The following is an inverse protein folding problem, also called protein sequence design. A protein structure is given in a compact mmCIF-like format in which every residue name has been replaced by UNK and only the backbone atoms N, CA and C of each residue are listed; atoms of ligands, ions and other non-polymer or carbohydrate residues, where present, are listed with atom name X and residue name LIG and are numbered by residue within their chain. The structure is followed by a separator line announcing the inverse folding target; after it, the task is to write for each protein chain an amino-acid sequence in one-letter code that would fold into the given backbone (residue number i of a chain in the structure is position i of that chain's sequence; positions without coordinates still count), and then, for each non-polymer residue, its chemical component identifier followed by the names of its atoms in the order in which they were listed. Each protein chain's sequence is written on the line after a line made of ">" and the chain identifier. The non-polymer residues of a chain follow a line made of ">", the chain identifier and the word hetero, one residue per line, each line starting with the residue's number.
data_IF_098324021519
#
_entry.id   IF_098324021519
#
_cell.length_a   1.000
_cell.length_b   1.000
_cell.length_c   1.000
_cell.angle_alpha   90.00
_cell.angle_beta   90.00
_cell.angle_gamma   90.00
#
_symmetry.space_group_name_H-M   'P 1'
#
loop_
_entity.id
_entity.type
_entity.pdbx_description
1 polymer ?
#
# COMPACT_ATOMS: atom_id res chain seq x y z
N UNK A 1 19.26 -9.82 25.71
CA UNK A 1 18.83 -10.26 26.92
C UNK A 1 18.25 -8.80 26.91
N UNK A 2 16.65 -9.55 27.09
CA UNK A 2 15.50 -9.15 27.35
C UNK A 2 15.61 -7.83 28.61
N UNK A 3 15.24 -6.85 28.43
CA UNK A 3 15.82 -5.72 29.60
C UNK A 3 14.53 -5.83 30.66
N UNK A 4 14.73 -6.09 32.21
CA UNK A 4 13.79 -6.24 33.09
C UNK A 4 13.31 -5.00 33.57
N UNK A 5 11.90 -4.57 33.39
CA UNK A 5 11.28 -3.58 34.05
C UNK A 5 11.70 -2.69 35.18
N UNK A 6 12.55 -2.28 35.46
CA UNK A 6 13.35 -1.39 36.33
C UNK A 6 12.00 -0.47 37.28
N UNK A 7 11.63 -1.02 38.19
CA UNK A 7 10.85 0.28 38.69
C UNK A 7 11.34 1.49 39.28
N UNK A 8 10.87 2.83 39.49
CA UNK A 8 11.04 4.13 39.28
C UNK A 8 10.26 4.60 40.25
N UNK A 9 10.28 4.96 41.46
CA UNK A 9 9.79 6.16 42.11
C UNK A 9 9.40 7.43 41.03
N UNK A 10 8.13 7.78 41.04
CA UNK A 10 7.27 9.51 40.70
C UNK A 10 8.22 10.10 41.98
N UNK A 11 8.28 11.16 41.52
CA UNK A 11 8.69 12.49 42.83
C UNK A 11 8.04 13.56 42.12
N UNK A 12 7.59 14.45 43.28
CA UNK A 12 7.24 15.51 42.44
C UNK A 12 7.96 17.18 42.82
N UNK A 13 8.23 17.59 41.67
CA UNK A 13 9.18 18.88 41.86
C UNK A 13 8.41 20.18 41.79
N UNK A 14 8.63 21.09 42.34
CA UNK A 14 7.80 22.79 42.73
C UNK A 14 6.61 22.05 42.79
N UNK A 15 5.58 23.41 41.94
CA UNK A 15 4.36 22.92 42.09
C UNK A 15 3.36 22.30 41.02
N UNK A 16 3.99 21.67 40.40
CA UNK A 16 2.91 21.33 38.94
C UNK A 16 3.65 20.22 38.36
N UNK A 17 4.57 19.65 38.78
CA UNK A 17 5.04 18.64 37.66
C UNK A 17 5.74 17.77 38.42
N UNK A 18 5.50 16.28 38.27
CA UNK A 18 5.92 14.93 38.93
C UNK A 18 7.07 14.62 37.20
N UNK A 19 8.06 14.18 38.04
CA UNK A 19 9.74 13.35 37.39
C UNK A 19 9.66 12.22 37.58
N UNK A 20 10.17 11.23 36.67
CA UNK A 20 10.71 10.02 36.87
C UNK A 20 11.95 9.61 36.20
N UNK A 21 13.39 9.20 37.05
CA UNK A 21 14.79 8.91 36.64
C UNK A 21 14.04 7.88 35.28
N UNK A 22 15.23 8.42 34.26
CA UNK A 22 15.04 7.60 33.02
C UNK A 22 16.67 6.64 33.35
N UNK A 23 16.35 5.07 32.97
CA UNK A 23 17.54 4.03 33.29
C UNK A 23 18.68 4.52 32.80
N UNK A 24 19.93 4.41 33.52
CA UNK A 24 21.35 4.67 32.75
C UNK A 24 21.61 4.03 31.98
N UNK A 25 21.32 3.28 32.16
CA UNK A 25 22.12 2.42 30.58
C UNK A 25 21.23 2.53 28.93
N UNK A 26 19.85 3.11 29.42
CA UNK A 26 19.25 3.85 28.46
C UNK A 26 19.75 5.04 27.80
N UNK A 27 20.17 5.83 28.72
CA UNK A 27 20.74 7.33 28.47
C UNK A 27 22.27 7.19 28.15
N UNK A 28 23.12 6.42 28.59
CA UNK A 28 24.23 5.79 27.62
C UNK A 28 24.51 4.98 26.32
N UNK A 29 23.85 4.16 26.10
CA UNK A 29 23.01 3.56 24.92
C UNK A 29 22.26 4.43 24.04
N UNK A 30 21.62 5.31 24.42
CA UNK A 30 21.20 6.70 23.36
C UNK A 30 22.09 7.82 23.39
N UNK A 31 23.25 7.86 23.81
CA UNK A 31 24.53 8.74 23.78
C UNK A 31 23.64 10.05 24.22
N UNK A 32 22.69 10.15 25.49
CA UNK A 32 22.65 11.41 25.70
C UNK A 32 23.31 12.04 27.22
N UNK A 33 23.40 13.54 27.42
CA UNK A 33 24.26 13.95 28.08
C UNK A 33 22.56 14.81 29.29
N UNK A 34 23.13 15.05 30.20
CA UNK A 34 22.87 16.58 31.19
C UNK A 34 21.93 17.62 29.96
N UNK A 35 21.20 17.99 30.36
CA UNK A 35 20.94 19.37 29.46
C UNK A 35 20.04 18.82 28.16
N UNK A 36 20.63 17.31 27.66
CA UNK A 36 19.70 17.11 26.13
C UNK A 36 18.36 17.06 26.72
N UNK A 37 17.47 17.28 25.40
CA UNK A 37 16.12 17.01 25.48
C UNK A 37 15.36 16.10 25.09
N UNK A 38 14.20 15.35 26.12
CA UNK A 38 13.61 14.23 25.19
C UNK A 38 12.37 14.74 25.31
N UNK A 39 10.85 14.32 24.13
CA UNK A 39 10.23 13.95 24.10
C UNK A 39 8.85 13.59 25.33
N UNK A 40 8.05 14.04 25.82
CA UNK A 40 7.39 12.92 26.58
C UNK A 40 6.34 12.82 26.00
N UNK A 41 5.54 11.97 25.33
CA UNK A 41 4.06 11.39 24.70
C UNK A 41 3.06 10.47 25.14
N UNK A 42 1.94 10.52 24.98
CA UNK A 42 1.42 9.83 25.39
C UNK A 42 0.82 8.43 24.40
N UNK A 43 1.14 7.43 24.95
CA UNK A 43 0.70 6.24 24.02
C UNK A 43 -0.34 5.27 24.13
N UNK A 44 -1.48 5.61 23.83
CA UNK A 44 -2.66 5.00 24.87
C UNK A 44 -2.90 5.83 25.69
N UNK A 45 -3.96 4.54 26.49
CA UNK A 45 -4.52 5.39 27.70
C UNK A 45 -3.66 5.10 29.25
N UNK A 46 -2.15 3.90 28.85
CA UNK A 46 -1.61 3.74 30.23
C UNK A 46 0.00 4.22 29.88
N UNK A 47 0.40 4.59 28.76
CA UNK A 47 1.82 4.13 28.73
C UNK A 47 2.36 5.97 28.43
N UNK A 48 3.15 6.34 28.65
CA UNK A 48 3.97 7.78 28.28
C UNK A 48 5.52 6.68 27.56
N UNK A 49 5.92 7.40 26.42
CA UNK A 49 7.02 7.26 26.04
C UNK A 49 7.63 8.22 25.89
N UNK A 50 8.89 8.17 25.90
CA UNK A 50 10.15 9.03 25.96
C UNK A 50 11.00 8.68 24.70
N UNK A 51 11.45 9.75 23.66
CA UNK A 51 12.49 9.85 22.91
C UNK A 51 12.67 10.64 22.84
N UNK A 52 14.41 10.58 22.38
CA UNK A 52 15.00 12.02 22.54
C UNK A 52 14.65 13.35 21.83
N UNK A 53 14.85 14.46 21.75
CA UNK A 53 14.67 15.54 20.96
C UNK A 53 15.19 14.93 19.68
N UNK A 54 16.58 15.26 19.67
CA UNK A 54 17.34 15.14 18.57
C UNK A 54 18.06 13.70 17.96
N UNK A 55 17.50 12.51 18.72
CA UNK A 55 17.62 11.19 18.12
C UNK A 55 16.95 10.71 17.26
N UNK A 56 17.06 10.83 15.88
CA UNK A 56 16.41 11.43 14.91
C UNK A 56 16.12 12.61 14.25
N UNK A 57 17.35 13.78 14.70
CA UNK A 57 17.68 14.87 13.30
C UNK A 57 19.30 14.52 13.15
N UNK A 58 19.05 12.94 13.11
CA UNK A 58 19.72 12.80 11.72
C UNK A 58 18.21 12.77 11.42
N UNK A 59 17.98 13.89 10.16
CA UNK A 59 18.59 13.35 8.28
C UNK A 59 19.04 12.09 8.29
N UNK A 60 18.71 11.08 9.10
CA UNK A 60 18.61 9.95 8.37
C UNK A 60 17.19 10.11 7.61
N UNK A 61 17.67 10.45 6.88
CA UNK A 61 17.26 10.27 4.99
C UNK A 61 16.28 9.21 5.13
N UNK A 62 15.13 9.40 5.18
CA UNK A 62 13.88 8.02 4.58
C UNK A 62 14.52 8.32 2.98
N UNK A 63 15.72 8.27 2.65
CA UNK A 63 16.24 8.05 1.53
C UNK A 63 17.25 6.65 1.38
N UNK A 64 16.97 5.90 0.82
CA UNK A 64 17.11 4.26 0.45
C UNK A 64 18.30 4.65 -0.56
N UNK A 65 19.23 3.89 -0.51
CA UNK A 65 20.51 3.57 -1.59
C UNK A 65 20.12 2.32 -2.22
N UNK A 66 19.76 1.94 -3.48
CA UNK A 66 19.89 1.04 -4.38
C UNK A 66 21.27 1.02 -4.83
N UNK A 67 21.96 -0.02 -4.94
CA UNK A 67 22.75 -0.45 -5.53
C UNK A 67 22.87 -1.71 -6.41
N UNK A 68 22.54 -1.15 -8.29
CA UNK A 68 22.70 -1.90 -8.46
C UNK A 68 24.07 -2.00 -9.84
N UNK A 69 24.33 -2.93 -10.37
CA UNK A 69 25.08 -3.52 -11.54
C UNK A 69 24.88 -4.08 -12.64
N UNK A 70 25.72 -3.74 -13.77
CA UNK A 70 25.29 -4.23 -15.01
C UNK A 70 24.82 -5.60 -15.08
N UNK A 71 25.00 -6.53 -14.36
CA UNK A 71 24.87 -8.04 -14.66
C UNK A 71 23.29 -8.15 -13.84
N UNK A 72 22.73 -7.14 -13.12
CA UNK A 72 21.59 -7.38 -12.20
C UNK A 72 20.51 -7.58 -12.93
N UNK A 73 19.87 -8.75 -12.64
CA UNK A 73 18.61 -8.86 -13.59
C UNK A 73 17.58 -7.75 -13.71
N UNK A 74 16.69 -6.98 -14.31
CA UNK A 74 15.83 -6.31 -14.59
C UNK A 74 14.68 -6.18 -13.54
N UNK A 75 14.00 -7.73 -13.29
CA UNK A 75 12.94 -7.87 -12.52
C UNK A 75 13.47 -7.85 -11.33
N UNK A 76 14.52 -8.28 -10.71
CA UNK A 76 15.40 -8.07 -9.29
C UNK A 76 15.27 -6.55 -8.85
N UNK A 77 15.93 -5.51 -9.88
CA UNK A 77 15.90 -4.48 -9.77
C UNK A 77 14.29 -3.83 -9.59
N UNK A 78 13.27 -4.01 -10.40
CA UNK A 78 11.87 -3.55 -10.24
C UNK A 78 11.47 -3.93 -9.05
N UNK A 79 11.71 -5.74 -8.81
CA UNK A 79 11.46 -5.98 -7.19
C UNK A 79 12.00 -5.05 -5.66
N UNK A 80 13.17 -4.50 -6.30
CA UNK A 80 14.19 -3.88 -5.13
C UNK A 80 13.21 -2.80 -5.07
N UNK A 81 13.42 -1.82 -5.91
CA UNK A 81 12.76 -0.40 -5.81
C UNK A 81 11.20 -0.78 -5.34
N UNK A 82 10.32 -1.54 -5.86
CA UNK A 82 9.24 -1.52 -5.07
C UNK A 82 8.88 -1.53 -3.51
N UNK A 83 9.98 -2.82 -3.00
CA UNK A 83 10.09 -3.06 -1.58
C UNK A 83 10.59 -1.82 -1.23
N UNK A 84 11.58 -0.98 -1.21
CA UNK A 84 12.43 0.50 -0.68
C UNK A 84 10.28 1.14 -0.76
N UNK A 85 9.84 1.16 -1.25
CA UNK A 85 8.70 2.29 -1.84
C UNK A 85 7.87 1.81 -0.65
N UNK A 86 7.41 0.17 -0.50
CA UNK A 86 6.52 -0.70 0.66
C UNK A 86 7.22 -0.04 2.39
N UNK A 87 8.48 -0.31 2.37
CA UNK A 87 9.49 0.47 3.27
C UNK A 87 9.05 1.88 3.85
N UNK A 88 8.54 3.02 3.12
CA UNK A 88 8.28 3.84 3.54
C UNK A 88 9.54 4.74 3.03
N UNK A 89 10.41 4.26 2.28
CA UNK A 89 11.45 5.34 1.81
C UNK A 89 10.66 6.46 1.12
N UNK A 90 10.95 7.45 1.46
CA UNK A 90 10.45 9.22 0.77
C UNK A 90 11.36 9.21 -0.19
N UNK A 91 12.64 8.84 -0.30
CA UNK A 91 13.70 8.80 -1.47
C UNK A 91 14.25 7.68 -2.04
N UNK A 92 14.33 7.27 -3.10
CA UNK A 92 15.18 6.20 -3.63
C UNK A 92 15.82 6.62 -4.32
N UNK A 93 17.30 6.39 -4.09
CA UNK A 93 19.06 6.66 -4.57
C UNK A 93 19.49 5.61 -5.36
N UNK A 94 18.81 5.13 -6.48
CA UNK A 94 19.84 4.60 -7.16
C UNK A 94 20.65 4.53 -7.79
N UNK A 95 22.06 3.77 -7.70
CA UNK A 95 23.15 4.16 -7.81
C UNK A 95 23.95 2.99 -8.72
N UNK A 96 25.20 3.20 -9.32
CA UNK A 96 25.35 2.17 -10.07
C UNK A 96 26.82 1.84 -8.80
N UNK A 97 27.01 0.13 -9.42
CA UNK A 97 28.31 -0.22 -8.17
C UNK A 97 29.18 0.48 -8.67
N UNK A 98 30.02 0.81 -7.85
CA UNK A 98 31.39 1.66 -8.13
C UNK A 98 32.23 1.57 -10.06
N UNK A 99 32.49 2.47 -10.29
CA UNK A 99 33.32 1.68 -11.59
C UNK A 99 32.31 1.68 -12.94
N UNK A 100 31.19 1.71 -12.70
CA UNK A 100 29.89 0.85 -13.32
C UNK A 100 29.21 2.04 -14.04
N UNK A 101 27.99 1.93 -15.00
CA UNK A 101 26.92 2.91 -15.18
C UNK A 101 25.97 1.71 -15.37
N UNK A 102 24.53 2.94 -15.11
CA UNK A 102 23.18 2.38 -15.03
C UNK A 102 22.89 1.80 -16.80
N UNK A 103 22.66 0.44 -17.10
CA UNK A 103 22.13 0.44 -17.94
C UNK A 103 21.17 0.83 -18.83
N UNK A 104 21.04 1.11 -20.08
CA UNK A 104 19.77 1.70 -20.91
C UNK A 104 18.51 1.02 -20.66
N UNK A 105 18.62 -0.31 -20.24
CA UNK A 105 18.00 -1.29 -20.45
C UNK A 105 17.45 -1.11 -18.46
N UNK A 106 17.74 -1.33 -17.39
CA UNK A 106 17.77 -0.66 -16.30
C UNK A 106 16.86 0.29 -16.02
N UNK A 107 17.26 1.41 -16.90
CA UNK A 107 16.55 3.21 -16.50
C UNK A 107 15.88 3.25 -16.64
N UNK A 108 15.12 2.51 -18.45
CA UNK A 108 13.88 1.91 -18.83
C UNK A 108 12.91 1.60 -17.87
N UNK A 109 13.56 0.28 -17.07
CA UNK A 109 13.03 -0.03 -16.00
C UNK A 109 12.68 0.34 -14.93
N UNK A 110 13.22 1.02 -14.35
CA UNK A 110 13.22 1.87 -13.41
C UNK A 110 11.89 3.13 -13.47
N UNK A 111 12.35 3.62 -15.24
CA UNK A 111 11.57 4.65 -14.72
C UNK A 111 9.94 3.81 -15.46
N UNK A 112 9.83 3.05 -16.07
CA UNK A 112 8.66 2.44 -16.11
C UNK A 112 7.93 2.40 -15.02
N UNK A 113 8.23 1.57 -13.93
CA UNK A 113 8.17 1.23 -12.82
C UNK A 113 7.44 2.55 -12.01
N UNK A 114 8.65 3.52 -12.09
CA UNK A 114 7.99 5.09 -11.24
C UNK A 114 6.62 5.40 -11.92
N UNK A 115 6.69 5.33 -13.51
CA UNK A 115 5.51 5.87 -13.51
C UNK A 115 4.06 5.12 -13.75
N UNK A 116 4.22 3.59 -13.80
CA UNK A 116 3.14 2.73 -13.95
C UNK A 116 2.72 2.27 -12.57
N UNK A 117 3.98 2.24 -11.68
CA UNK A 117 3.65 1.02 -10.81
C UNK A 117 3.24 2.22 -9.21
N UNK A 118 4.66 3.17 -8.91
CA UNK A 118 5.31 3.83 -7.69
C UNK A 118 4.22 4.90 -7.65
N UNK A 119 2.35 4.57 -7.28
CA UNK A 119 1.59 5.66 -6.99
C UNK A 119 2.70 7.10 -6.16
N UNK A 120 2.33 8.55 -6.75
CA UNK A 120 2.81 9.72 -6.10
C UNK A 120 4.45 9.41 -6.27
N UNK A 121 4.99 8.48 -6.98
CA UNK A 121 6.56 9.11 -7.03
C UNK A 121 6.75 9.91 -8.50
N UNK A 122 8.07 10.49 -8.17
CA UNK A 122 8.53 11.08 -9.75
C UNK A 122 10.21 11.34 -9.45
N UNK A 123 10.62 11.22 -10.78
CA UNK A 123 11.48 11.28 -10.93
C UNK A 123 12.25 12.70 -10.60
N UNK A 124 13.33 13.14 -9.52
CA UNK A 124 13.86 14.30 -9.06
C UNK A 124 15.10 14.75 -9.95
N UNK A 125 16.06 13.32 -10.38
CA UNK A 125 17.48 13.31 -10.77
C UNK A 125 17.03 12.42 -11.63
N UNK A 126 17.81 12.59 -12.90
CA UNK A 126 18.28 10.89 -13.71
C UNK A 126 19.96 11.53 -14.32
N UNK A 127 20.93 10.87 -13.78
CA UNK A 127 22.19 11.66 -14.42
C UNK A 127 22.76 10.33 -14.66
N UNK A 128 24.47 10.55 -14.65
CA UNK A 128 25.31 8.91 -15.10
C UNK A 128 25.68 8.78 -13.58
N UNK A 129 25.43 9.56 -12.48
CA UNK A 129 25.96 9.10 -11.35
C UNK A 129 24.62 8.28 -10.61
N UNK A 130 23.54 8.34 -11.57
CA UNK A 130 22.31 8.11 -10.55
C UNK A 130 21.28 8.16 -11.01
N UNK A 131 19.78 7.88 -10.43
CA UNK A 131 18.31 8.58 -10.82
C UNK A 131 18.02 8.04 -9.26
N UNK A 132 17.82 9.32 -9.27
CA UNK A 132 16.46 9.66 -7.81
C UNK A 132 14.70 9.54 -7.77
N UNK A 133 14.96 8.92 -7.11
CA UNK A 133 13.05 8.62 -6.81
C UNK A 133 12.41 9.39 -5.77
N UNK A 134 11.38 10.44 -5.94
CA UNK A 134 11.00 10.78 -4.78
C UNK A 134 9.55 10.58 -4.71
N UNK A 135 9.04 9.68 -3.07
CA UNK A 135 7.64 10.09 -3.25
C UNK A 135 6.79 11.30 -2.78
N UNK A 136 6.15 12.17 -3.69
CA UNK A 136 5.43 13.04 -2.90
C UNK A 136 4.48 12.99 -3.15
N UNK A 137 3.58 11.65 -2.01
CA UNK A 137 2.15 12.16 -1.56
C UNK A 137 1.82 12.61 -0.40
N UNK A 138 1.20 13.65 -0.42
CA UNK A 138 -0.13 14.25 0.68
C UNK A 138 -1.25 13.10 0.96
N UNK A 139 -1.22 12.47 2.32
CA UNK A 139 -1.99 11.56 3.09
C UNK A 139 -4.01 12.41 2.88
N UNK A 140 -3.63 13.55 3.82
CA UNK A 140 -4.35 14.11 3.70
C UNK A 140 -5.46 14.43 2.05
N UNK A 141 -4.93 14.19 0.95
CA UNK A 141 -5.45 14.18 0.05
C UNK A 141 -5.76 13.17 -0.65
N UNK A 142 -5.27 11.64 -0.60
CA UNK A 142 -5.87 10.94 -0.60
C UNK A 142 -5.63 9.65 0.31
N UNK A 143 -7.09 9.52 0.75
CA UNK A 143 -7.13 8.81 2.19
C UNK A 143 -6.95 6.78 1.23
N UNK A 144 -6.67 6.22 2.72
CA UNK A 144 -6.95 4.87 1.94
C UNK A 144 -8.11 4.46 1.86
N UNK A 145 -9.35 4.75 2.26
CA UNK A 145 -10.58 4.71 1.71
C UNK A 145 -11.17 5.05 0.63
N UNK A 146 -10.65 6.35 0.53
CA UNK A 146 -10.59 7.10 -0.97
C UNK A 146 -10.03 6.24 -2.01
N UNK A 147 -8.46 5.90 -1.74
CA UNK A 147 -7.59 4.84 -2.82
C UNK A 147 -8.51 3.52 -3.18
N UNK A 148 -9.12 2.85 -2.14
CA UNK A 148 -9.50 1.74 -1.82
C UNK A 148 -10.84 1.81 -2.74
N UNK A 149 -11.68 2.76 -2.45
CA UNK A 149 -13.41 3.29 -3.48
C UNK A 149 -13.20 2.97 -4.74
N UNK A 150 -11.96 3.86 -5.09
CA UNK A 150 -11.76 4.12 -6.85
C UNK A 150 -10.98 2.69 -7.26
N UNK A 151 -10.30 1.82 -6.46
CA UNK A 151 -9.94 0.81 -6.83
C UNK A 151 -10.84 -0.43 -7.13
N UNK A 152 -11.57 -0.06 -6.32
CA UNK A 152 -12.98 -0.90 -6.32
C UNK A 152 -13.90 -0.73 -7.45
N UNK A 153 -13.97 0.77 -7.68
CA UNK A 153 -14.76 1.22 -8.94
C UNK A 153 -14.15 1.07 -10.08
N UNK A 154 -12.58 0.81 -9.96
CA UNK A 154 -11.90 0.15 -11.57
C UNK A 154 -12.01 -1.03 -11.57
N UNK A 155 -11.87 -2.00 -10.93
CA UNK A 155 -11.92 -3.10 -11.31
C UNK A 155 -13.55 -3.98 -11.38
N UNK A 156 -14.25 -3.09 -10.73
CA UNK A 156 -15.50 -3.62 -11.08
C UNK A 156 -15.97 -3.36 -12.62
N UNK A 157 -15.96 -2.10 -13.09
CA UNK A 157 -15.91 -1.21 -14.41
C UNK A 157 -14.84 -2.22 -15.46
N UNK A 158 -13.70 -2.75 -15.37
CA UNK A 158 -13.02 -4.01 -16.02
C UNK A 158 -13.13 -5.09 -16.23
N UNK A 159 -13.99 -5.80 -15.12
CA UNK A 159 -15.04 -7.02 -15.18
C UNK A 159 -16.26 -6.18 -16.25
N UNK A 160 -17.18 -5.29 -16.00
CA UNK A 160 -18.30 -5.00 -16.83
C UNK A 160 -17.36 -5.07 -18.59
N UNK A 161 -16.51 -4.04 -18.37
CA UNK A 161 -15.96 -3.74 -19.70
C UNK A 161 -15.91 -4.93 -20.55
N UNK A 162 -14.55 -6.13 -19.91
CA UNK A 162 -14.52 -7.35 -20.17
C UNK A 162 -15.34 -8.49 -20.53
N UNK A 163 -17.00 -8.09 -20.23
CA UNK A 163 -17.73 -9.00 -20.66
C UNK A 163 -18.46 -8.38 -22.23
N UNK A 164 -18.58 -6.93 -21.76
CA UNK A 164 -18.75 -5.77 -23.09
C UNK A 164 -18.02 -6.60 -24.14
N UNK A 165 -16.79 -6.29 -24.20
CA UNK A 165 -15.63 -6.49 -25.32
C UNK A 165 -16.02 -8.17 -25.90
N UNK A 166 -16.31 -9.31 -24.82
CA UNK A 166 -16.97 -10.86 -25.40
C UNK A 166 -17.94 -10.32 -26.49
N UNK A 167 -19.36 -9.48 -25.98
CA UNK A 167 -20.60 -9.68 -26.54
C UNK A 167 -19.99 -9.31 -27.75
N UNK A 168 -19.53 -7.94 -27.89
CA UNK A 168 -19.32 -7.11 -29.00
C UNK A 168 -18.60 -7.30 -30.05
N UNK A 169 -17.60 -9.02 -29.88
CA UNK A 169 -15.90 -8.62 -30.13
C UNK A 169 -15.28 -7.61 -30.55
N UNK A 170 -14.99 -7.52 -29.24
CA UNK A 170 -14.67 -5.35 -29.20
C UNK A 170 -12.88 -5.54 -28.91
N UNK A 171 -12.21 -6.04 -28.86
CA UNK A 171 -10.90 -6.01 -29.23
C UNK A 171 -10.48 -5.31 -28.88
N UNK A 172 -10.48 -3.53 -28.78
CA UNK A 172 -9.72 -2.31 -28.59
C UNK A 172 -10.45 -1.62 -27.20
N UNK A 173 -12.01 -2.55 -26.53
CA UNK A 173 -12.43 -2.46 -25.30
C UNK A 173 -11.31 -3.39 -24.74
N UNK A 174 -11.30 -4.46 -25.17
CA UNK A 174 -10.60 -5.97 -24.49
C UNK A 174 -9.19 -5.48 -23.63
N UNK A 175 -8.35 -4.53 -25.16
CA UNK A 175 -6.63 -4.19 -24.74
C UNK A 175 -7.33 -2.78 -23.86
N UNK A 176 -8.03 -2.70 -23.49
CA UNK A 176 -8.74 -1.10 -22.83
C UNK A 176 -8.73 -1.96 -21.22
N UNK A 177 -9.00 -2.80 -21.15
CA UNK A 177 -9.38 -3.34 -19.85
C UNK A 177 -7.73 -3.73 -19.33
N UNK A 178 -6.67 -4.44 -20.12
CA UNK A 178 -5.32 -5.24 -19.71
C UNK A 178 -4.84 -4.05 -19.42
N UNK A 179 -4.94 -2.76 -20.30
CA UNK A 179 -4.05 -1.90 -19.99
C UNK A 179 -4.56 -1.28 -18.48
N UNK A 180 -6.11 -1.26 -18.31
CA UNK A 180 -6.46 -0.18 -16.77
C UNK A 180 -6.06 -1.46 -15.82
N UNK A 181 -5.26 -2.64 -15.86
CA UNK A 181 -4.79 -3.58 -14.64
C UNK A 181 -3.91 -2.74 -14.26
N UNK A 182 -2.79 -1.79 -14.59
CA UNK A 182 -1.54 -1.02 -13.77
C UNK A 182 -2.02 0.24 -13.01
N UNK A 183 -3.32 0.43 -13.10
CA UNK A 183 -3.52 1.82 -12.39
C UNK A 183 -4.55 0.82 -11.27
N UNK A 184 -5.34 -0.15 -11.68
CA UNK A 184 -5.66 -1.06 -10.22
C UNK A 184 -4.62 -1.52 -9.24
N UNK A 185 -3.07 -1.87 -9.52
CA UNK A 185 -1.82 -2.49 -9.42
C UNK A 185 -1.78 -1.15 -8.59
N UNK A 186 -1.77 -0.17 -8.74
CA UNK A 186 -0.78 1.22 -8.44
C UNK A 186 -1.40 1.55 -6.90
N UNK A 187 -3.13 1.74 -7.37
CA UNK A 187 -3.49 1.85 -5.86
C UNK A 187 -3.69 1.02 -4.98
N UNK A 188 -3.43 -0.68 -5.24
CA UNK A 188 -2.92 -1.64 -4.75
C UNK A 188 -1.68 -1.35 -3.41
N UNK A 189 -0.67 -0.82 -4.06
CA UNK A 189 0.44 -0.98 -3.86
C UNK A 189 0.83 0.51 -3.43
N UNK A 190 0.19 1.59 -3.27
CA UNK A 190 -0.25 3.10 -2.81
C UNK A 190 -1.07 2.71 -1.16
N UNK A 191 -1.93 1.81 -1.25
CA UNK A 191 -2.84 1.17 -0.05
C UNK A 191 -1.62 0.67 0.69
N UNK A 192 -1.13 -0.78 0.12
CA UNK A 192 -0.23 -1.48 0.85
C UNK A 192 0.74 -0.19 1.32
N UNK A 193 1.51 0.77 0.64
CA UNK A 193 2.16 1.26 1.56
C UNK A 193 1.31 2.32 2.83
N UNK A 194 0.63 3.16 2.63
CA UNK A 194 -0.08 3.52 3.87
C UNK A 194 -0.40 2.64 4.89
N UNK A 195 -0.53 1.58 5.06
CA UNK A 195 -0.49 0.15 5.70
C UNK A 195 0.93 0.31 6.24
N UNK A 196 1.54 -0.32 5.54
CA UNK A 196 2.99 -0.39 6.49
C UNK A 196 3.48 1.48 7.26
N UNK A 197 3.31 2.28 6.74
CA UNK A 197 3.30 3.85 7.65
C UNK A 197 2.50 3.35 8.54
N UNK A 198 1.12 3.21 8.59
CA UNK A 198 -0.01 3.39 10.00
C UNK A 198 0.78 2.09 10.60
N UNK A 199 1.20 1.30 10.11
CA UNK A 199 1.56 -0.19 11.10
C UNK A 199 2.87 0.63 12.20
N UNK A 200 4.07 1.50 11.76
CA UNK A 200 5.10 2.10 12.34
C UNK A 200 4.75 3.33 12.91
N UNK A 201 3.51 3.88 13.28
CA UNK A 201 2.75 5.24 13.24
C UNK A 201 1.73 5.31 13.89
N UNK A 202 1.31 5.20 15.44
CA UNK A 202 0.12 5.29 16.04
C UNK A 202 -1.23 6.80 15.42
N UNK A 203 -0.21 7.73 15.46
CA UNK A 203 -1.31 8.63 14.55
C UNK A 203 -1.69 8.48 13.44
N UNK A 204 -0.76 8.29 12.33
CA UNK A 204 -1.30 7.51 11.55
C UNK A 204 -2.10 6.73 11.22
N UNK A 205 -2.12 5.72 12.21
CA UNK A 205 -3.19 4.47 12.29
C UNK A 205 -4.50 5.04 12.32
N UNK A 206 -4.73 5.99 13.27
CA UNK A 206 -5.69 6.61 14.08
C UNK A 206 -6.12 7.70 12.66
N UNK A 207 -5.59 8.19 12.44
CA UNK A 207 -5.89 9.66 10.62
C UNK A 207 -6.15 8.63 9.72
N UNK A 208 -6.01 6.85 9.86
CA UNK A 208 -6.85 6.11 8.40
C UNK A 208 -7.84 5.50 8.63
N UNK A 209 -8.31 5.93 9.74
CA UNK A 209 -9.29 5.08 10.59
C UNK A 209 -9.31 3.83 11.10
N UNK A 210 -7.79 3.21 11.08
CA UNK A 210 -7.72 1.70 12.30
C UNK A 210 -7.87 1.66 13.06
N UNK A 211 -8.16 0.98 13.74
CA UNK A 211 -8.43 1.01 15.48
C UNK A 211 -7.18 0.19 15.90
N UNK A 212 -6.67 -0.28 15.42
CA UNK A 212 -5.44 -1.14 15.62
C UNK A 212 -4.67 -1.98 14.42
N UNK A 213 -3.47 -1.66 14.45
CA UNK A 213 -2.57 -2.06 13.64
C UNK A 213 -2.60 -3.42 13.34
N UNK A 214 -3.68 -4.61 14.01
CA UNK A 214 -3.79 -5.78 13.33
C UNK A 214 -4.94 -5.68 12.52
N UNK A 215 -5.52 -4.65 12.15
CA UNK A 215 -6.77 -4.20 11.33
C UNK A 215 -6.02 -4.17 9.99
N UNK A 216 -4.58 -3.66 9.93
CA UNK A 216 -4.06 -3.09 8.84
C UNK A 216 -4.14 -4.91 7.81
N UNK A 217 -2.97 -5.68 8.63
CA UNK A 217 -3.25 -7.25 8.04
C UNK A 217 -4.25 -7.59 7.50
N UNK A 218 -5.45 -7.20 8.28
CA UNK A 218 -6.99 -7.97 7.75
C UNK A 218 -7.03 -7.07 5.97
N UNK A 219 -7.03 -5.47 6.06
CA UNK A 219 -7.21 -4.62 5.08
C UNK A 219 -6.15 -5.28 4.06
N UNK A 220 -5.16 -5.45 4.21
CA UNK A 220 -4.01 -5.67 3.43
C UNK A 220 -4.37 -7.33 1.91
N UNK A 221 -5.94 -8.16 3.04
CA UNK A 221 -5.94 -9.08 2.10
C UNK A 221 -7.14 -8.92 1.80
N UNK A 222 -7.79 -8.11 2.25
CA UNK A 222 -8.62 -7.20 1.06
C UNK A 222 -8.44 -6.40 0.05
N UNK A 223 -7.25 -5.60 -0.09
CA UNK A 223 -6.42 -4.78 -1.00
C UNK A 223 -6.25 -6.48 -2.26
N UNK A 224 -6.00 -7.29 -1.98
CA UNK A 224 -5.16 -8.06 -2.36
C UNK A 224 -6.40 -8.79 -3.58
N UNK A 225 -7.80 -8.76 -2.81
CA UNK A 225 -8.65 -9.62 -3.46
C UNK A 225 -9.54 -8.45 -4.13
N UNK A 226 -9.40 -7.24 -3.92
CA UNK A 226 -9.64 -6.23 -5.32
C UNK A 226 -9.08 -6.41 -6.54
N UNK A 227 -7.71 -6.56 -6.37
CA UNK A 227 -7.03 -6.71 -7.71
C UNK A 227 -6.68 -7.62 -8.37
N UNK A 228 -7.41 -9.38 -7.61
CA UNK A 228 -7.59 -10.36 -8.03
C UNK A 228 -9.27 -10.12 -9.01
N UNK A 229 -10.02 -8.85 -8.68
CA UNK A 229 -10.86 -8.94 -9.52
C UNK A 229 -10.72 -8.31 -11.27
N UNK A 230 -9.33 -7.53 -10.64
CA UNK A 230 -8.80 -6.94 -11.91
C UNK A 230 -8.25 -7.90 -12.61
N UNK A 231 -7.69 -8.83 -12.21
CA UNK A 231 -6.94 -10.28 -12.98
C UNK A 231 -7.51 -10.88 -13.61
N UNK A 232 -9.07 -10.96 -12.87
CA UNK A 232 -9.97 -11.97 -13.74
C UNK A 232 -10.75 -11.34 -14.87
N UNK A 233 -10.99 -10.04 -14.89
CA UNK A 233 -11.10 -8.73 -15.72
C UNK A 233 -10.41 -8.97 -17.08
N UNK A 234 -9.08 -8.93 -16.81
CA UNK A 234 -7.70 -9.35 -17.87
C UNK A 234 -8.01 -10.30 -18.38
N UNK A 235 -8.24 -11.66 -17.78
CA UNK A 235 -8.36 -12.85 -18.12
C UNK A 235 -9.28 -12.71 -19.27
N UNK A 236 -10.75 -12.68 -18.41
CA UNK A 236 -11.61 -12.35 -19.58
C UNK A 236 -11.69 -11.62 -20.43
N UNK A 237 -10.80 -10.45 -20.63
CA UNK A 237 -10.38 -9.30 -21.75
C UNK A 237 -9.83 -10.28 -22.97
N UNK A 238 -8.61 -11.20 -22.21
CA UNK A 238 -7.87 -12.12 -23.26
C UNK A 238 -8.49 -12.63 -24.08
N UNK A 239 -9.33 -13.72 -23.03
CA UNK A 239 -10.14 -14.26 -24.15
C UNK A 239 -11.08 -14.14 -24.85
N UNK A 240 -11.66 -12.83 -24.46
CA UNK A 240 -12.52 -12.54 -25.89
C UNK A 240 -11.89 -11.90 -26.86
N UNK A 241 -10.28 -11.67 -26.61
CA UNK A 241 -9.45 -11.49 -28.24
C UNK A 241 -9.40 -12.73 -28.82
N UNK A 242 -9.08 -13.83 -28.12
CA UNK A 242 -8.46 -15.04 -28.71
C UNK A 242 -10.00 -15.62 -29.25
N UNK A 243 -11.07 -15.77 -28.47
CA UNK A 243 -12.29 -16.49 -29.57
C UNK A 243 -12.79 -15.74 -30.86
N UNK A 244 -12.19 -14.45 -30.52
CA UNK A 244 -13.00 -13.75 -32.02
C UNK A 244 -14.46 -14.08 -32.49
N UNK A 245 -15.41 -14.45 -31.91
CA UNK A 245 -16.19 -14.73 -32.16
C UNK A 245 -17.44 -14.31 -31.06
N UNK A 246 -18.19 -13.36 -30.90
CA UNK A 246 -19.37 -12.66 -29.82
C UNK A 246 -20.08 -14.13 -29.18
N UNK A 247 -20.12 -13.92 -27.64
CA UNK A 247 -20.65 -14.92 -27.25
C UNK A 247 -22.38 -13.88 -27.30
N UNK A 248 -23.20 -15.11 -27.94
CA UNK A 248 -24.44 -14.42 -28.24
C UNK A 248 -25.76 -15.16 -27.23
N UNK A 249 -27.20 -14.20 -27.41
CA UNK A 249 -28.44 -15.29 -26.86
C UNK A 249 -28.21 -15.72 -25.43
N UNK A 250 -28.83 -16.98 -24.84
CA UNK A 250 -29.07 -17.15 -23.49
C UNK A 250 -27.71 -17.48 -23.02
N UNK A 251 -26.62 -17.46 -23.64
CA UNK A 251 -25.52 -17.94 -23.12
C UNK A 251 -24.79 -16.59 -22.40
N UNK A 252 -24.82 -15.52 -23.25
CA UNK A 252 -24.50 -14.42 -22.88
C UNK A 252 -25.62 -13.63 -21.70
N UNK A 253 -26.64 -13.90 -22.21
CA UNK A 253 -27.68 -13.55 -20.96
C UNK A 253 -27.35 -14.19 -19.87
N UNK A 254 -26.88 -15.34 -19.55
CA UNK A 254 -26.54 -15.83 -18.52
C UNK A 254 -25.36 -15.46 -17.56
N UNK A 255 -24.40 -15.45 -18.21
CA UNK A 255 -22.82 -14.79 -17.94
C UNK A 255 -22.88 -13.16 -17.31
N UNK A 256 -24.20 -12.45 -17.98
CA UNK A 256 -24.46 -11.06 -17.38
C UNK A 256 -25.35 -11.54 -16.37
N UNK A 257 -25.95 -12.49 -16.22
CA UNK A 257 -26.74 -12.19 -14.93
C UNK A 257 -25.96 -12.96 -13.73
N UNK A 258 -24.91 -13.35 -14.14
CA UNK A 258 -23.65 -14.03 -12.70
C UNK A 258 -22.72 -12.73 -12.63
N UNK A 259 -22.48 -11.80 -13.60
CA UNK A 259 -21.63 -10.73 -13.37
C UNK A 259 -22.69 -9.52 -12.08
N UNK A 260 -23.56 -9.18 -12.30
CA UNK A 260 -24.57 -8.36 -12.05
C UNK A 260 -24.32 -8.76 -10.68
N UNK A 261 -25.31 -10.04 -10.12
CA UNK A 261 -25.16 -10.94 -9.13
C UNK A 261 -23.76 -10.53 -8.58
N UNK A 262 -22.19 -11.20 -8.78
CA UNK A 262 -21.27 -10.94 -8.64
C UNK A 262 -20.96 -9.86 -7.80
N UNK A 263 -20.94 -8.67 -8.83
CA UNK A 263 -20.91 -7.42 -8.41
C UNK A 263 -21.71 -6.78 -7.47
N UNK A 264 -22.94 -6.96 -7.53
CA UNK A 264 -23.71 -6.68 -5.97
C UNK A 264 -23.18 -7.30 -4.85
N UNK A 265 -22.86 -8.73 -4.80
CA UNK A 265 -22.28 -9.58 -3.88
C UNK A 265 -20.80 -8.56 -3.40
N UNK A 266 -20.31 -8.66 -4.14
CA UNK A 266 -18.86 -7.38 -4.25
C UNK A 266 -19.33 -6.15 -3.01
N UNK A 267 -20.75 -5.32 -3.74
CA UNK A 267 -20.85 -3.72 -2.88
C UNK A 267 -21.75 -4.25 -1.70
N UNK A 268 -22.20 -5.11 -1.62
CA UNK A 268 -22.64 -5.81 0.22
C UNK A 268 -21.84 -5.61 0.67
N UNK A 269 -20.98 -7.12 0.87
CA UNK A 269 -19.44 -7.01 1.51
C UNK A 269 -18.36 -6.08 1.65
N UNK A 270 -18.45 -5.19 0.53
CA UNK A 270 -17.62 -3.54 1.11
C UNK A 270 -18.42 -2.86 1.64
N UNK A 271 -19.93 -2.65 1.60
CA UNK A 271 -21.08 -1.76 2.54
C UNK A 271 -20.67 -2.18 3.69
N UNK A 272 -20.81 -3.94 4.51
CA UNK A 272 -20.60 -3.98 5.55
C UNK A 272 -19.06 -3.90 6.21
N UNK A 273 -17.98 -3.70 5.81
CA UNK A 273 -16.65 -3.65 5.64
C UNK A 273 -16.29 -2.28 6.12
N UNK A 274 -17.46 -1.38 5.44
CA UNK A 274 -16.70 0.52 6.00
C UNK A 274 -18.01 0.48 6.77
N UNK A 275 -19.07 -0.20 7.28
CA UNK A 275 -19.97 0.15 8.54
C UNK A 275 -19.09 -0.28 9.47
N UNK A 276 -18.02 -1.45 9.20
CA UNK A 276 -17.68 -2.37 10.61
C UNK A 276 -19.16 -3.22 11.10
N UNK A 277 -19.92 -3.47 10.18
CA UNK A 277 -21.18 -4.14 10.83
C UNK A 277 -21.20 -5.64 10.45
N UNK A 278 -21.16 -6.88 11.59
CA UNK A 278 -21.23 -7.79 11.73
C UNK A 278 -22.36 -8.82 10.97
N UNK A 279 -23.27 -8.30 11.04
CA UNK A 279 -24.58 -9.10 10.87
C UNK A 279 -24.85 -8.51 9.25
N UNK A 280 -24.27 -7.14 8.60
CA UNK A 280 -24.28 -7.50 7.66
C UNK A 280 -23.58 -7.92 6.43
N UNK A 281 -22.32 -7.97 7.14
CA UNK A 281 -21.09 -9.09 6.49
C UNK A 281 -21.75 -10.53 6.76
N UNK A 282 -22.37 -11.22 7.39
CA UNK A 282 -22.67 -12.56 7.54
C UNK A 282 -23.79 -12.62 6.30
N UNK A 283 -24.67 -11.88 6.58
CA UNK A 283 -25.82 -11.50 5.53
C UNK A 283 -24.86 -11.71 3.76
N UNK A 284 -23.98 -11.22 3.54
CA UNK A 284 -23.15 -10.87 2.43
C UNK A 284 -22.76 -11.93 2.13
N UNK A 285 -22.18 -12.95 2.90
CA UNK A 285 -21.88 -14.56 2.55
C UNK A 285 -22.53 -15.09 2.67
N UNK A 286 -23.42 -15.31 3.35
CA UNK A 286 -24.98 -16.37 2.92
C UNK A 286 -24.86 -15.90 1.51
N UNK A 287 -25.53 -14.72 1.54
CA UNK A 287 -26.24 -13.78 -0.19
C UNK A 287 -25.29 -14.86 -1.35
N UNK A 288 -23.76 -14.43 -1.15
CA UNK A 288 -22.89 -14.98 -2.21
C UNK A 288 -22.76 -16.43 -2.36
N UNK A 289 -23.53 -17.25 -1.62
CA UNK A 289 -23.40 -18.80 -1.74
C UNK A 289 -24.83 -18.88 -3.20
N UNK A 290 -25.44 -17.79 -3.32
CA UNK A 290 -26.29 -18.02 -4.41
C UNK A 290 -25.54 -18.18 -6.04
N UNK A 291 -24.66 -17.45 -5.60
CA UNK A 291 -23.60 -17.89 -7.23
C UNK A 291 -24.37 -19.23 -8.33
N UNK A 292 -24.27 -20.06 -7.22
CA UNK A 292 -24.31 -21.41 -7.66
C UNK A 292 -26.08 -21.78 -8.64
N UNK A 293 -26.57 -20.31 -8.31
CA UNK A 293 -28.44 -21.08 -8.99
C UNK A 293 -27.53 -20.32 -10.89
N UNK A 294 -26.18 -19.77 -11.09
CA UNK A 294 -26.55 -19.00 -12.62
C UNK A 294 -25.51 -20.53 -12.81
#
# INVERSE_FOLDING_TARGET
>A
MADKGQIRKIQFTGKSSYIVSLPKDWIKEQGLKQGDQVTVERNGSTVLEVKPVNFGKSSSDESSNLIISPEDDKSAIVRKLIALYFLNSKTINVKPKAGTRISPTHRIAIRNTVKKVLMGSEITADSTDGITVQVLINLVELSVDGAFKRMLSMAKSMQTDALLSLKENNDELAQEVINSDDDVDRFGFYIIRQLTIAIENQHMLEEMGFKNSRDCLGYRVIVKNIERIGDHAVTLAQDAIEIKKPIKGKIMTSIEKMNEFALTAIDNTCLALFKNDYLEAENAISESSNIKKY
#
